data_IF_226150418112
#
_entry.id   IF_226150418112
#
_cell.length_a   1.000
_cell.length_b   1.000
_cell.length_c   1.000
_cell.angle_alpha   90.00
_cell.angle_beta   90.00
_cell.angle_gamma   90.00
#
_symmetry.space_group_name_H-M   'P 1'
#
loop_
_entity.id
_entity.type
_entity.pdbx_description
1 polymer ?
#
# COMPACT_ATOMS: atom_id res chain seq x y z
N UNK A 1 -8.86 37.79 -0.94
CA UNK A 1 -8.29 36.31 -0.18
C UNK A 1 -9.30 35.59 0.46
N UNK A 2 -9.77 34.30 0.17
CA UNK A 2 -11.47 33.90 0.90
C UNK A 2 -10.73 33.74 2.05
N UNK A 3 -11.85 33.55 3.16
CA UNK A 3 -11.74 33.59 4.73
C UNK A 3 -11.14 32.26 5.13
N UNK A 4 -11.52 31.25 4.18
CA UNK A 4 -11.05 29.52 3.73
C UNK A 4 -9.38 29.35 4.13
N UNK A 5 -9.27 30.39 2.98
CA UNK A 5 -7.43 30.11 2.92
C UNK A 5 -6.80 31.30 3.58
N UNK A 6 -7.03 32.06 4.42
CA UNK A 6 -6.82 32.87 5.17
C UNK A 6 -6.62 31.89 6.74
N UNK A 7 -7.46 31.04 7.41
CA UNK A 7 -8.17 30.28 8.38
C UNK A 7 -6.49 29.32 7.70
N UNK A 8 -6.50 28.64 6.97
CA UNK A 8 -5.76 27.54 6.60
C UNK A 8 -3.81 27.60 6.55
N UNK A 9 -3.60 29.16 6.03
CA UNK A 9 -2.48 29.81 6.76
C UNK A 9 -1.71 29.92 8.17
N UNK A 10 -3.01 30.01 8.68
CA UNK A 10 -2.92 30.90 10.56
C UNK A 10 -2.95 29.10 10.82
N UNK A 11 -3.49 28.15 10.76
CA UNK A 11 -3.30 26.60 11.04
C UNK A 11 -2.01 26.36 10.87
N UNK A 12 -1.43 26.54 9.57
CA UNK A 12 -0.44 25.88 9.27
C UNK A 12 1.11 26.34 9.75
N UNK A 13 1.13 27.99 10.32
CA UNK A 13 2.15 28.70 10.90
C UNK A 13 1.63 28.02 12.25
N UNK A 14 0.33 28.03 12.70
CA UNK A 14 0.22 27.60 14.04
C UNK A 14 0.77 26.45 14.53
N UNK A 15 0.67 24.92 13.60
CA UNK A 15 1.20 23.75 13.61
C UNK A 15 3.06 23.65 13.54
N UNK A 16 3.41 24.80 12.91
CA UNK A 16 5.04 25.01 12.57
C UNK A 16 5.29 25.20 13.70
N UNK A 17 4.91 26.42 14.54
CA UNK A 17 5.43 27.01 15.58
C UNK A 17 5.25 25.85 16.75
N UNK A 18 4.52 25.09 16.93
CA UNK A 18 4.17 23.96 17.78
C UNK A 18 5.28 22.50 17.61
N UNK A 19 5.49 22.68 16.09
CA UNK A 19 6.40 21.74 15.89
C UNK A 19 7.82 22.26 16.24
N UNK A 20 8.36 23.17 15.71
CA UNK A 20 9.87 23.59 16.47
C UNK A 20 9.82 23.96 17.98
N UNK A 21 8.86 23.63 18.90
CA UNK A 21 8.78 23.99 19.88
C UNK A 21 9.64 22.60 20.90
N UNK A 22 11.21 22.34 21.22
CA UNK A 22 10.85 20.90 21.14
C UNK A 22 10.56 20.40 23.21
N UNK A 23 9.74 19.59 23.44
CA UNK A 23 9.11 19.18 24.44
C UNK A 23 10.25 18.24 25.23
N UNK A 24 10.75 18.75 26.13
CA UNK A 24 11.42 18.01 27.29
C UNK A 24 10.48 16.37 27.49
N UNK A 25 9.27 16.62 27.76
CA UNK A 25 8.70 15.33 27.88
C UNK A 25 8.96 14.33 26.96
N UNK A 26 9.29 14.53 25.81
CA UNK A 26 9.06 13.40 24.56
C UNK A 26 10.84 12.92 24.17
N UNK A 27 11.48 12.86 25.48
CA UNK A 27 12.75 12.67 25.46
C UNK A 27 13.36 11.01 24.67
N UNK A 28 12.70 9.95 23.95
CA UNK A 28 13.05 9.04 24.03
C UNK A 28 11.64 8.43 22.74
N UNK A 29 12.10 7.61 21.51
CA UNK A 29 11.64 7.06 21.01
C UNK A 29 10.64 5.25 21.47
N UNK A 30 9.96 5.37 21.65
CA UNK A 30 8.92 4.20 21.69
C UNK A 30 9.02 2.81 20.98
N UNK A 31 10.45 3.25 20.24
CA UNK A 31 10.80 1.50 19.56
C UNK A 31 11.50 0.96 20.42
N UNK A 32 11.68 0.02 20.92
CA UNK A 32 12.65 -0.71 21.46
C UNK A 32 14.01 -0.97 20.69
N UNK A 33 15.34 -0.83 21.75
CA UNK A 33 16.49 -0.59 21.67
C UNK A 33 16.66 0.89 20.81
N UNK A 34 15.96 1.61 20.61
CA UNK A 34 15.85 2.74 19.88
C UNK A 34 16.53 4.26 21.08
N UNK A 35 17.62 4.59 21.26
CA UNK A 35 17.89 5.66 21.72
C UNK A 35 17.51 7.21 21.60
N UNK A 36 17.27 7.49 20.05
CA UNK A 36 16.86 8.65 19.91
C UNK A 36 15.61 9.01 20.55
N UNK A 37 15.41 10.32 20.94
CA UNK A 37 14.21 10.87 21.10
C UNK A 37 12.97 10.81 19.95
N UNK A 38 12.11 11.21 20.74
CA UNK A 38 10.63 11.04 19.54
C UNK A 38 11.12 12.65 19.16
N UNK A 39 10.18 12.79 17.36
CA UNK A 39 10.24 13.87 17.04
C UNK A 39 9.53 14.82 18.05
N UNK A 40 8.69 14.98 18.81
CA UNK A 40 8.38 16.05 19.63
C UNK A 40 9.17 16.67 20.99
N UNK A 41 10.30 15.97 21.28
CA UNK A 41 11.38 16.38 21.82
C UNK A 41 12.59 17.15 21.00
N UNK A 42 12.43 16.83 19.53
CA UNK A 42 13.89 17.44 18.50
C UNK A 42 13.54 18.68 17.95
N UNK A 43 12.45 19.61 17.74
CA UNK A 43 11.84 20.38 16.94
C UNK A 43 11.67 20.12 15.76
N UNK A 44 11.43 18.83 15.34
CA UNK A 44 11.59 18.44 13.77
C UNK A 44 10.23 17.61 13.64
N UNK A 45 8.89 17.78 14.69
CA UNK A 45 7.87 17.69 14.45
C UNK A 45 6.95 17.01 15.61
N UNK A 46 5.71 17.05 15.64
CA UNK A 46 4.97 16.91 16.71
C UNK A 46 4.45 15.26 17.20
N UNK A 47 5.56 14.26 16.21
CA UNK A 47 5.03 12.83 16.78
C UNK A 47 5.93 12.47 18.40
N UNK A 48 5.31 12.12 19.30
CA UNK A 48 5.25 12.04 20.69
C UNK A 48 5.61 10.36 20.93
N UNK A 49 5.43 9.53 19.93
CA UNK A 49 5.83 7.92 20.03
C UNK A 49 7.22 8.16 19.34
N UNK A 50 7.71 8.48 18.17
CA UNK A 50 8.71 7.86 17.40
C UNK A 50 9.94 8.96 16.80
N UNK A 51 10.83 8.36 16.95
CA UNK A 51 12.32 9.16 16.05
C UNK A 51 11.82 9.76 14.52
N UNK A 52 12.42 10.72 13.95
CA UNK A 52 12.19 10.58 12.52
C UNK A 52 11.91 9.50 11.60
N UNK A 53 12.48 8.64 11.95
CA UNK A 53 13.49 7.24 11.17
C UNK A 53 12.15 6.44 11.33
N UNK A 54 12.05 6.32 12.50
CA UNK A 54 10.52 5.58 13.28
C UNK A 54 9.39 5.64 12.44
N UNK A 55 9.26 7.27 12.36
CA UNK A 55 7.58 7.91 12.65
C UNK A 55 7.98 7.65 10.69
N UNK A 56 8.90 7.57 9.92
CA UNK A 56 8.66 7.20 8.38
C UNK A 56 8.80 5.94 7.99
N UNK A 57 9.29 5.28 8.87
CA UNK A 57 9.58 3.25 8.92
C UNK A 57 7.88 2.79 8.76
N UNK A 58 7.26 3.19 10.01
CA UNK A 58 6.23 3.05 10.28
C UNK A 58 4.88 4.24 8.91
N UNK A 59 5.15 5.07 8.71
CA UNK A 59 4.42 5.52 7.28
C UNK A 59 4.11 5.03 6.17
N UNK A 60 5.82 4.00 5.91
CA UNK A 60 5.82 3.43 4.87
C UNK A 60 4.85 2.02 4.99
N UNK A 61 5.36 1.34 6.03
CA UNK A 61 5.19 -0.16 6.48
C UNK A 61 4.03 -0.45 7.54
N UNK A 62 3.40 0.59 8.15
CA UNK A 62 2.62 0.01 8.97
C UNK A 62 2.96 -0.73 10.22
N UNK A 63 4.05 -0.87 10.42
CA UNK A 63 5.00 -1.08 11.38
C UNK A 63 6.04 -0.56 11.93
N UNK A 64 6.74 0.23 12.84
CA UNK A 64 7.50 0.67 13.42
C UNK A 64 8.88 -0.18 13.75
N UNK A 65 8.95 -1.64 13.08
CA UNK A 65 9.63 -2.73 13.30
C UNK A 65 10.10 -3.38 11.84
N UNK A 66 8.91 -3.90 11.32
CA UNK A 66 8.18 -5.04 10.39
C UNK A 66 8.56 -4.10 8.89
N UNK A 67 9.60 -4.63 7.75
CA UNK A 67 8.82 -4.15 6.48
C UNK A 67 8.05 -4.63 5.90
N UNK A 68 7.78 -4.37 4.63
CA UNK A 68 6.71 -4.73 3.90
C UNK A 68 7.07 -5.58 3.22
N UNK A 69 6.09 -7.10 2.98
CA UNK A 69 6.37 -8.29 2.26
C UNK A 69 6.89 -7.75 0.73
N UNK A 70 7.90 -8.52 0.31
CA UNK A 70 8.27 -8.31 -0.96
C UNK A 70 7.41 -9.13 -1.84
N UNK A 71 7.75 -8.99 -3.05
CA UNK A 71 6.86 -9.61 -4.48
C UNK A 71 6.85 -10.95 -4.65
N UNK A 72 8.00 -11.67 -4.02
CA UNK A 72 8.12 -12.85 -3.95
C UNK A 72 8.01 -13.74 -2.99
N UNK A 73 7.81 -12.83 -1.73
CA UNK A 73 7.12 -13.65 -0.46
C UNK A 73 5.97 -13.61 -0.66
N UNK A 74 5.25 -12.58 -1.14
CA UNK A 74 3.90 -12.63 -1.33
C UNK A 74 2.65 -13.08 -2.55
N UNK A 75 3.45 -13.49 -3.18
CA UNK A 75 3.08 -14.02 -4.58
C UNK A 75 2.38 -15.34 -4.27
N UNK A 76 3.16 -16.41 -4.18
CA UNK A 76 2.47 -17.43 -3.44
C UNK A 76 0.60 -17.34 -2.93
N UNK A 77 0.97 -17.11 -1.67
CA UNK A 77 0.05 -16.45 -0.86
C UNK A 77 -1.51 -15.79 -1.72
N UNK A 78 -0.96 -14.79 -2.62
CA UNK A 78 -1.68 -14.27 -3.85
C UNK A 78 -2.38 -15.51 -4.51
N UNK A 79 -1.57 -15.88 -5.19
CA UNK A 79 -2.37 -17.52 -6.25
C UNK A 79 -2.96 -18.44 -5.39
N UNK A 80 -2.62 -18.58 -3.95
CA UNK A 80 -3.37 -19.50 -3.43
C UNK A 80 -4.72 -18.99 -2.68
N UNK A 81 -4.47 -17.22 -2.70
CA UNK A 81 -5.97 -16.56 -2.26
C UNK A 81 -6.98 -16.57 -3.73
N UNK A 82 -6.23 -16.62 -4.72
CA UNK A 82 -7.52 -16.28 -5.51
C UNK A 82 -7.88 -17.53 -6.50
N UNK A 83 -6.84 -19.03 -5.97
CA UNK A 83 -8.00 -20.30 -6.22
C UNK A 83 -8.31 -20.51 -5.00
N UNK A 84 -8.54 -19.93 -4.00
CA UNK A 84 -9.56 -20.48 -3.10
C UNK A 84 -10.90 -19.94 -3.36
N UNK A 85 -10.92 -18.23 -3.93
CA UNK A 85 -12.14 -17.55 -3.69
C UNK A 85 -12.58 -18.33 -5.11
N UNK A 86 -12.07 -18.80 -6.07
CA UNK A 86 -12.72 -19.40 -6.99
C UNK A 86 -13.26 -20.82 -7.17
N UNK A 87 -12.75 -21.59 -6.03
CA UNK A 87 -13.11 -22.18 -5.26
C UNK A 87 -14.63 -22.28 -4.86
N UNK A 88 -14.69 -20.95 -3.95
CA UNK A 88 -15.41 -20.87 -2.95
C UNK A 88 -16.59 -19.43 -3.59
N UNK A 89 -16.87 -19.41 -5.12
CA UNK A 89 -17.43 -18.32 -5.18
C UNK A 89 -19.00 -18.49 -5.32
N UNK A 90 -19.38 -19.68 -4.69
CA UNK A 90 -20.78 -19.44 -4.07
C UNK A 90 -21.16 -19.49 -2.84
N UNK A 91 -20.12 -19.32 -1.69
CA UNK A 91 -20.31 -18.96 -0.84
C UNK A 91 -20.56 -17.45 -0.22
N UNK A 92 -21.97 -17.45 0.32
CA UNK A 92 -22.37 -15.75 0.59
C UNK A 92 -21.02 -14.88 1.07
N UNK A 93 -20.69 -15.40 1.84
CA UNK A 93 -19.69 -14.00 2.11
C UNK A 93 -18.49 -14.04 1.32
N UNK A 94 -18.07 -14.71 0.23
CA UNK A 94 -16.97 -14.32 -0.77
C UNK A 94 -18.18 -13.37 -1.64
N UNK A 95 -18.72 -13.95 -1.46
CA UNK A 95 -20.11 -13.16 -2.88
C UNK A 95 -20.33 -11.89 -1.64
N UNK A 96 -20.40 -11.71 -0.78
CA UNK A 96 -20.68 -10.34 -0.01
C UNK A 96 -19.26 -9.57 -0.48
N UNK A 97 -18.24 -9.62 -0.09
CA UNK A 97 -17.21 -8.99 -0.46
C UNK A 97 -16.71 -8.78 -1.54
N UNK A 98 -17.05 -9.70 -2.58
CA UNK A 98 -16.29 -9.45 -3.81
C UNK A 98 -17.77 -8.29 -4.09
N UNK A 99 -18.77 -8.10 -3.94
CA UNK A 99 -20.16 -7.04 -4.13
C UNK A 99 -19.44 -5.90 -3.38
N UNK A 100 -19.13 -6.28 -2.14
CA UNK A 100 -18.88 -4.53 -1.57
C UNK A 100 -17.51 -4.04 -1.80
N UNK A 101 -16.28 -4.81 -2.50
CA UNK A 101 -15.25 -4.18 -3.22
C UNK A 101 -15.66 -3.80 -4.83
N UNK A 102 -17.02 -4.16 -5.13
CA UNK A 102 -17.36 -3.96 -6.58
C UNK A 102 -18.05 -2.18 -6.04
N UNK A 103 -18.67 -2.47 -4.86
CA UNK A 103 -19.86 -1.00 -4.94
C UNK A 103 -18.39 -0.40 -4.34
N UNK A 104 -17.24 -0.18 -3.59
CA UNK A 104 -16.33 0.82 -3.82
C UNK A 104 -15.67 0.95 -4.57
N UNK A 105 -15.49 0.20 -5.47
CA UNK A 105 -15.24 0.85 -6.99
C UNK A 105 -15.80 1.86 -7.98
N UNK A 106 -17.55 1.46 -7.74
CA UNK A 106 -17.92 1.85 -8.66
C UNK A 106 -18.43 3.44 -8.09
N UNK A 107 -18.66 3.64 -6.50
CA UNK A 107 -19.42 4.38 -5.51
C UNK A 107 -17.89 5.74 -5.62
N UNK A 108 -16.78 5.40 -5.66
CA UNK A 108 -15.45 6.76 -5.35
C UNK A 108 -15.10 7.80 -6.36
N UNK A 109 -16.71 8.01 -6.86
CA UNK A 109 -16.66 9.29 -7.96
C UNK A 109 -15.31 9.25 -9.10
N UNK A 110 -15.41 10.30 -9.81
CA UNK A 110 -15.10 10.37 -11.11
C UNK A 110 -12.96 9.75 -10.94
N UNK A 111 -12.40 9.50 -12.18
CA UNK A 111 -11.59 9.12 -12.24
C UNK A 111 -10.54 10.50 -12.35
N UNK A 112 -9.57 10.44 -11.30
CA UNK A 112 -8.74 11.49 -11.25
C UNK A 112 -7.72 11.42 -11.65
N UNK A 113 -6.65 11.80 -12.28
CA UNK A 113 -5.06 11.88 -12.88
C UNK A 113 -4.15 11.88 -11.40
N UNK A 114 -3.32 11.40 -11.54
CA UNK A 114 -2.30 11.03 -10.39
C UNK A 114 -1.56 12.90 -9.94
N UNK A 115 -1.21 13.14 -11.61
CA UNK A 115 -1.01 14.92 -11.02
C UNK A 115 -1.98 16.07 -10.21
N UNK A 116 -3.28 15.64 -10.47
CA UNK A 116 -4.24 16.17 -10.27
C UNK A 116 -4.33 16.17 -8.42
N UNK A 117 -3.74 14.77 -8.02
CA UNK A 117 -4.10 14.66 -6.39
C UNK A 117 -3.40 15.49 -5.41
N UNK A 118 -2.90 16.41 -6.36
CA UNK A 118 -2.37 17.33 -5.38
C UNK A 118 -2.90 18.27 -4.41
N UNK A 119 -3.48 18.05 -3.47
CA UNK A 119 -4.43 19.25 -2.34
C UNK A 119 -5.11 18.82 -2.07
N UNK A 120 -5.80 17.13 -2.59
CA UNK A 120 -6.57 16.62 -2.27
C UNK A 120 -6.56 16.24 -0.85
N UNK A 121 -7.63 15.74 0.27
CA UNK A 121 -7.58 15.09 1.08
C UNK A 121 -6.86 13.73 1.36
N UNK A 122 -6.19 13.19 2.12
CA UNK A 122 -6.03 11.87 1.97
C UNK A 122 -6.92 10.81 1.94
N UNK A 123 -8.02 11.03 2.45
CA UNK A 123 -9.73 10.40 1.86
C UNK A 123 -10.04 10.69 0.39
N UNK A 124 -10.16 11.65 0.11
CA UNK A 124 -10.05 12.31 -1.44
C UNK A 124 -8.99 11.09 -2.44
N UNK A 125 -7.83 11.39 -2.18
CA UNK A 125 -7.26 10.39 -2.70
C UNK A 125 -7.12 8.69 -2.80
N UNK A 126 -7.46 8.38 -1.33
CA UNK A 126 -8.06 6.90 -1.89
C UNK A 126 -9.24 6.63 -2.01
N UNK A 127 -10.42 7.56 -2.44
CA UNK A 127 -11.42 7.47 -3.61
C UNK A 127 -11.13 7.47 -4.78
N UNK A 128 -9.74 8.03 -5.24
CA UNK A 128 -9.16 8.84 -6.78
C UNK A 128 -8.31 6.97 -6.92
N UNK A 129 -8.19 6.45 -6.11
CA UNK A 129 -7.16 5.04 -5.86
C UNK A 129 -8.11 3.98 -6.61
N UNK A 130 -9.71 3.87 -5.80
CA UNK A 130 -10.75 3.13 -5.88
C UNK A 130 -11.13 3.36 -7.72
N UNK A 131 -11.41 4.38 -8.28
CA UNK A 131 -11.53 5.18 -9.41
C UNK A 131 -10.98 4.93 -10.14
N UNK A 132 -9.09 4.95 -10.01
CA UNK A 132 -7.67 4.31 -10.80
C UNK A 132 -8.16 2.78 -10.79
N UNK A 133 -9.12 2.04 -9.59
CA UNK A 133 -8.91 0.48 -10.46
C UNK A 133 -10.29 0.12 -11.35
N UNK A 134 -10.80 1.19 -10.96
CA UNK A 134 -12.55 0.72 -11.93
C UNK A 134 -11.30 0.74 -12.99
N UNK A 135 -11.29 2.13 -13.21
CA UNK A 135 -10.69 2.69 -14.79
C UNK A 135 -10.11 1.74 -15.56
N UNK A 136 -9.33 1.02 -14.74
CA UNK A 136 -8.00 -0.07 -15.26
C UNK A 136 -8.82 -1.73 -15.42
N UNK A 137 -10.32 -1.35 -15.17
CA UNK A 137 -11.29 -2.81 -15.19
C UNK A 137 -10.61 -3.57 -14.26
N UNK A 138 -10.32 -3.66 -12.95
CA UNK A 138 -9.53 -4.52 -12.05
C UNK A 138 -10.76 -5.54 -11.28
N UNK A 139 -10.40 -6.86 -11.63
CA UNK A 139 -11.12 -7.66 -11.07
C UNK A 139 -11.43 -7.60 -9.29
N UNK A 140 -12.61 -6.91 -8.91
CA UNK A 140 -12.40 -6.94 -7.04
C UNK A 140 -12.28 -8.38 -6.76
N UNK A 141 -11.95 -9.52 -7.45
CA UNK A 141 -11.99 -10.84 -6.78
C UNK A 141 -10.32 -10.99 -6.00
N UNK A 142 -9.59 -10.04 -7.13
CA UNK A 142 -8.00 -9.62 -6.92
C UNK A 142 -7.79 -8.71 -6.14
N UNK A 143 -8.96 -7.84 -5.51
CA UNK A 143 -8.63 -7.06 -4.10
C UNK A 143 -8.37 -7.62 -2.75
N UNK A 144 -10.17 -8.86 -2.96
CA UNK A 144 -10.14 -9.42 -1.62
C UNK A 144 -9.06 -10.48 -1.51
N UNK A 145 -8.72 -11.19 -2.56
CA UNK A 145 -7.32 -11.84 -2.55
C UNK A 145 -6.09 -11.03 -2.39
N UNK A 146 -5.72 -10.28 -2.24
CA UNK A 146 -5.09 -9.24 -1.65
C UNK A 146 -4.75 -9.08 -0.31
N UNK A 147 -6.57 -9.07 0.43
CA UNK A 147 -6.45 -9.28 1.84
C UNK A 147 -6.26 -10.92 2.44
N UNK A 148 -6.47 -11.82 1.89
CA UNK A 148 -6.48 -12.74 2.30
C UNK A 148 -4.95 -13.55 2.20
N UNK A 149 -4.65 -12.82 1.27
CA UNK A 149 -3.15 -13.40 0.66
C UNK A 149 -2.43 -13.26 2.18
N UNK A 150 -2.73 -11.37 2.53
CA UNK A 150 -1.80 -10.96 3.99
C UNK A 150 -2.44 -11.73 5.02
N UNK A 151 -3.61 -11.74 5.34
CA UNK A 151 -4.03 -12.91 6.38
C UNK A 151 -2.96 -14.00 6.39
N UNK A 152 -2.77 -15.01 5.19
CA UNK A 152 -2.45 -15.78 5.26
C UNK A 152 -0.84 -15.75 5.46
N UNK A 153 0.48 -15.07 5.16
CA UNK A 153 1.48 -14.90 5.11
C UNK A 153 2.12 -14.40 6.39
N UNK A 154 0.88 -13.54 7.04
CA UNK A 154 0.99 -13.16 8.48
C UNK A 154 0.81 -14.16 9.76
N UNK A 155 -0.05 -15.00 9.58
CA UNK A 155 -0.22 -16.50 10.03
C UNK A 155 0.99 -17.19 10.31
N UNK A 156 1.86 -17.27 9.19
CA UNK A 156 2.57 -18.30 8.74
C UNK A 156 4.41 -17.93 9.09
N UNK A 157 4.29 -16.48 9.20
CA UNK A 157 5.38 -15.24 9.36
C UNK A 157 5.66 -15.34 10.76
N UNK A 158 6.69 -16.25 11.05
CA UNK A 158 6.94 -16.30 12.72
C UNK A 158 7.49 -14.83 13.62
N UNK A 159 7.93 -13.85 12.61
CA UNK A 159 8.02 -12.57 13.22
C UNK A 159 7.22 -11.60 12.51
N UNK A 160 5.34 -11.51 12.36
CA UNK A 160 5.09 -11.09 12.24
C UNK A 160 4.34 -9.47 12.71
N UNK A 161 3.90 -8.52 12.23
CA UNK A 161 3.54 -7.69 13.10
C UNK A 161 2.04 -7.71 12.80
N UNK A 162 1.27 -8.31 14.10
CA UNK A 162 -0.19 -8.59 14.04
C UNK A 162 -0.98 -7.90 14.07
N UNK A 163 -0.91 -6.36 14.44
CA UNK A 163 -1.26 -4.97 14.16
C UNK A 163 -2.30 -4.48 13.12
N UNK A 164 -3.38 -4.55 12.97
CA UNK A 164 -4.30 -4.41 12.17
C UNK A 164 -3.79 -3.09 11.44
N UNK A 165 -3.28 -2.09 11.71
CA UNK A 165 -2.68 -1.24 11.10
C UNK A 165 -1.27 -1.69 9.70
N UNK A 166 -0.29 -2.72 10.33
CA UNK A 166 0.04 -3.46 9.44
C UNK A 166 -0.37 -4.06 8.53
N UNK A 167 -1.06 -5.08 8.36
CA UNK A 167 -2.31 -5.64 7.79
C UNK A 167 -2.58 -4.96 6.60
N UNK A 168 -2.98 -3.55 7.03
CA UNK A 168 -4.23 -2.78 5.97
C UNK A 168 -2.91 -2.10 5.55
N UNK A 169 -1.81 -1.87 5.71
CA UNK A 169 -0.97 -0.79 4.56
C UNK A 169 0.09 -1.95 3.81
N UNK A 170 -0.38 -3.19 4.53
CA UNK A 170 0.21 -4.58 3.07
C UNK A 170 -0.54 -4.58 2.07
N UNK A 171 -1.81 -4.78 2.85
CA UNK A 171 -2.96 -5.17 1.75
C UNK A 171 -3.02 -3.62 0.56
N UNK A 172 -3.01 -2.71 1.61
CA UNK A 172 -3.22 -1.32 0.28
C UNK A 172 -1.76 -1.26 -0.46
N UNK A 173 -1.19 -1.90 0.01
CA UNK A 173 0.23 -1.68 -1.09
C UNK A 173 0.19 -2.69 -2.26
N UNK A 174 -0.78 -3.78 -2.03
CA UNK A 174 -0.93 -4.72 -3.37
C UNK A 174 -1.81 -4.28 -4.07
N UNK A 175 -2.56 -3.63 -3.57
CA UNK A 175 -4.06 -2.58 -4.33
C UNK A 175 -3.63 -2.11 -4.94
N UNK A 176 -2.81 -0.83 -4.74
CA UNK A 176 -2.01 0.20 -5.29
C UNK A 176 -1.29 -0.08 -6.33
N UNK A 177 -0.48 -1.14 -6.38
CA UNK A 177 -0.16 -1.64 -7.25
C UNK A 177 -0.55 -2.16 -8.79
N UNK A 178 -1.69 -2.84 -8.64
CA UNK A 178 -2.53 -3.29 -9.53
C UNK A 178 -3.21 -2.06 -10.67
N UNK A 179 -2.97 -1.19 -9.96
CA UNK A 179 -3.70 0.15 -11.15
C UNK A 179 -2.82 1.32 -10.67
N UNK A 180 -1.23 1.15 -10.61
CA UNK A 180 -0.80 1.86 -10.73
C UNK A 180 -0.39 3.15 -11.65
N UNK A 181 -0.43 4.50 -11.44
CA UNK A 181 0.63 5.67 -12.29
C UNK A 181 -0.83 6.21 -13.23
N UNK A 182 0.08 7.11 -13.92
CA UNK A 182 -0.79 7.63 -14.80
C UNK A 182 0.66 7.66 -15.88
N UNK A 183 0.15 7.28 -17.11
CA UNK A 183 0.65 7.39 -18.35
C UNK A 183 0.21 8.20 -19.70
N UNK A 184 0.86 9.14 -19.71
CA UNK A 184 0.52 10.34 -20.78
C UNK A 184 1.41 10.38 -21.76
N UNK A 185 0.99 10.42 -23.07
CA UNK A 185 1.57 10.69 -24.51
C UNK A 185 1.39 11.43 -24.84
N UNK A 186 2.12 12.88 -25.55
CA UNK A 186 1.80 13.82 -26.10
C UNK A 186 2.38 13.60 -27.96
N UNK A 187 1.93 13.88 -28.61
CA UNK A 187 2.37 13.43 -30.52
C UNK A 187 2.69 12.48 -31.10
N UNK A 188 3.41 11.92 -31.96
CA UNK A 188 3.43 10.98 -33.27
C UNK A 188 4.73 11.00 -33.01
N UNK A 189 5.11 9.50 -33.28
CA UNK A 189 6.65 9.39 -33.64
C UNK A 189 8.03 9.86 -32.56
N UNK A 190 8.78 10.20 -32.95
CA UNK A 190 10.26 10.16 -32.05
C UNK A 190 9.85 11.12 -31.66
N UNK A 191 9.22 12.53 -31.76
CA UNK A 191 9.19 13.71 -31.10
C UNK A 191 8.32 13.22 -29.67
N UNK A 192 7.68 12.58 -29.55
CA UNK A 192 6.38 12.15 -28.23
C UNK A 192 6.90 12.47 -27.02
N UNK A 193 6.49 13.38 -26.19
CA UNK A 193 6.87 13.68 -24.79
C UNK A 193 5.60 12.63 -23.79
N UNK A 194 6.40 12.09 -23.08
CA UNK A 194 6.00 10.84 -22.29
C UNK A 194 5.63 11.27 -20.71
N UNK A 195 4.82 11.63 -20.19
CA UNK A 195 4.93 11.75 -18.53
C UNK A 195 4.15 10.56 -17.81
N UNK A 196 5.13 10.08 -16.70
CA UNK A 196 5.00 8.99 -16.17
C UNK A 196 4.95 10.02 -14.62
N UNK A 197 3.35 9.95 -14.11
CA UNK A 197 3.80 10.02 -12.74
C UNK A 197 3.19 8.87 -11.47
N UNK A 198 3.17 8.18 -10.83
CA UNK A 198 3.07 7.32 -9.72
C UNK A 198 2.71 8.15 -8.25
N UNK A 199 1.63 7.91 -7.96
CA UNK A 199 0.76 7.87 -6.32
C UNK A 199 2.48 7.19 -5.64
N UNK A 200 2.94 8.58 -4.47
CA UNK A 200 3.48 7.73 -3.74
C UNK A 200 3.04 6.79 -2.76
N UNK A 201 3.31 5.51 -2.63
CA UNK A 201 2.28 4.44 -1.48
C UNK A 201 2.99 4.62 -0.32
N UNK A 202 2.65 5.51 0.72
CA UNK A 202 2.62 6.06 1.94
C UNK A 202 1.78 6.71 2.76
N UNK A 203 1.78 6.69 3.71
CA UNK A 203 1.18 7.76 4.90
C UNK A 203 -0.70 6.88 4.83
N UNK A 204 -1.28 8.30 5.16
CA UNK A 204 -2.72 8.06 5.38
C UNK A 204 -3.90 7.64 4.38
N UNK A 205 -3.65 7.75 3.28
CA UNK A 205 -3.81 7.03 2.17
C UNK A 205 -4.06 5.71 2.15
N UNK A 206 -3.17 5.01 2.25
CA UNK A 206 -3.00 3.50 2.33
C UNK A 206 -3.74 2.86 3.82
N UNK A 207 -4.01 3.85 4.67
CA UNK A 207 -4.51 3.78 5.90
C UNK A 207 -6.35 3.51 5.46
N UNK A 208 -6.91 4.23 4.72
CA UNK A 208 -8.11 4.54 4.18
C UNK A 208 -8.10 3.59 3.29
N UNK A 209 -7.42 3.02 2.19
CA UNK A 209 -7.45 2.00 1.39
C UNK A 209 -7.53 0.97 2.16
N UNK A 210 -6.77 0.65 3.24
CA UNK A 210 -6.43 -0.62 3.83
C UNK A 210 -7.61 -0.98 4.71
N UNK A 211 -8.20 0.01 5.49
CA UNK A 211 -9.50 0.38 6.03
C UNK A 211 -10.66 -0.20 5.34
N UNK A 212 -10.64 0.35 4.40
CA UNK A 212 -11.80 0.21 3.28
C UNK A 212 -11.71 -1.32 2.90
N UNK A 213 -10.83 -1.89 2.35
CA UNK A 213 -10.44 -3.41 2.20
C UNK A 213 -10.85 -4.27 3.40
N UNK A 214 -10.13 -4.16 4.75
CA UNK A 214 -10.58 -4.87 6.04
C UNK A 214 -11.94 -5.22 6.32
N UNK A 215 -12.67 -3.98 6.16
CA UNK A 215 -14.44 -3.82 6.20
C UNK A 215 -14.48 -4.84 5.49
N UNK A 216 -14.49 -4.55 3.82
CA UNK A 216 -15.43 -5.44 2.99
C UNK A 216 -14.77 -6.92 2.95
N UNK A 217 -13.91 -7.31 4.09
CA UNK A 217 -13.51 -8.54 3.81
C UNK A 217 -13.18 -9.04 5.19
N UNK A 218 -13.86 -8.21 6.36
CA UNK A 218 -13.72 -8.97 7.87
C UNK A 218 -14.68 -10.19 7.83
N UNK A 219 -16.01 -10.29 7.34
CA UNK A 219 -16.74 -11.21 7.18
C UNK A 219 -16.39 -12.76 6.87
N UNK A 220 -14.72 -12.35 5.36
CA UNK A 220 -14.40 -13.95 5.62
C UNK A 220 -13.53 -14.14 6.14
N UNK A 221 -12.72 -13.30 6.84
CA UNK A 221 -11.45 -13.93 7.95
C UNK A 221 -11.99 -14.28 9.03
N UNK A 222 -13.41 -13.74 9.85
CA UNK A 222 -14.20 -14.55 10.73
C UNK A 222 -15.06 -15.88 10.94
N UNK A 223 -15.57 -15.99 9.65
CA UNK A 223 -16.17 -17.27 9.20
C UNK A 223 -15.50 -18.60 8.61
N UNK A 224 -14.12 -18.43 8.23
CA UNK A 224 -13.38 -19.16 7.42
C UNK A 224 -11.55 -19.72 7.99
N UNK A 225 -11.71 -20.41 8.00
CA UNK A 225 -10.39 -21.04 8.12
C UNK A 225 -9.25 -21.11 6.63
N UNK A 226 -8.60 -20.05 6.49
CA UNK A 226 -7.48 -20.11 5.52
C UNK A 226 -6.71 -21.04 4.86
N UNK A 227 -6.78 -21.33 3.52
CA UNK A 227 -5.11 -22.45 3.42
C UNK A 227 -4.46 -22.20 4.07
N UNK A 228 -3.77 -23.30 4.51
CA UNK A 228 -2.45 -23.17 4.58
C UNK A 228 -1.02 -23.67 3.74
N UNK A 229 -1.01 -21.95 3.40
CA UNK A 229 0.18 -22.13 2.16
C UNK A 229 1.24 -23.39 2.40
N UNK A 230 1.70 -23.24 3.87
CA UNK A 230 2.95 -23.72 4.23
C UNK A 230 2.77 -25.44 4.01
N UNK A 231 1.45 -25.98 4.26
CA UNK A 231 1.11 -27.38 4.64
C UNK A 231 0.24 -27.98 3.18
N UNK A 232 -0.33 -27.11 2.69
CA UNK A 232 -1.66 -27.69 1.61
C UNK A 232 -0.82 -28.40 0.03
N UNK A 233 -0.84 -29.20 -0.31
CA UNK A 233 -0.67 -29.72 -1.98
C UNK A 233 -1.17 -29.13 -2.89
N UNK A 234 -0.59 -27.86 -3.07
CA UNK A 234 -0.75 -26.71 -4.51
C UNK A 234 -0.25 -28.40 -5.52
N UNK A 235 -0.95 -28.67 -6.26
CA UNK A 235 -1.03 -29.78 -7.62
C UNK A 235 0.54 -28.65 -8.32
N UNK A 236 1.43 -29.15 -8.23
CA UNK A 236 2.67 -29.20 -9.33
C UNK A 236 2.74 -27.80 -10.11
N UNK A 237 2.96 -26.99 -9.48
CA UNK A 237 4.21 -25.68 -10.09
C UNK A 237 5.27 -26.00 -10.39
N UNK A 238 5.67 -27.55 -10.75
CA UNK A 238 6.91 -27.69 -11.28
C UNK A 238 7.56 -27.72 -12.60
N UNK A 239 6.29 -27.68 -13.15
CA UNK A 239 6.64 -27.56 -14.94
C UNK A 239 6.51 -25.82 -15.87
N UNK A 240 6.79 -25.02 -15.26
CA UNK A 240 7.81 -23.72 -16.29
C UNK A 240 9.08 -23.99 -16.33
N UNK A 241 9.49 -24.62 -16.72
CA UNK A 241 11.10 -25.24 -17.65
C UNK A 241 11.60 -23.74 -17.77
N UNK A 242 13.25 -23.17 -17.16
CA UNK A 242 14.38 -23.58 -17.70
C UNK A 242 14.05 -22.99 -19.16
N UNK A 243 14.11 -21.77 -19.64
CA UNK A 243 14.88 -21.39 -20.54
C UNK A 243 14.68 -19.62 -20.70
N UNK A 244 15.88 -19.44 -19.90
CA UNK A 244 16.31 -17.74 -20.78
C UNK A 244 17.71 -18.39 -21.43
N UNK A 245 17.84 -18.06 -22.63
CA UNK A 245 19.30 -17.81 -23.51
C UNK A 245 20.01 -17.10 -22.58
N UNK A 246 21.21 -17.51 -21.94
CA UNK A 246 22.20 -16.71 -21.12
C UNK A 246 23.13 -15.60 -22.33
N UNK A 247 22.67 -14.76 -22.57
CA UNK A 247 23.66 -13.62 -23.22
C UNK A 247 24.03 -12.68 -22.61
N UNK A 248 25.29 -13.29 -21.73
CA UNK A 248 26.68 -12.44 -21.41
C UNK A 248 27.09 -12.28 -22.28
N UNK A 249 27.47 -10.92 -22.80
CA UNK A 249 28.26 -10.65 -23.59
C UNK A 249 29.23 -9.57 -22.86
N UNK A 250 30.51 -9.41 -22.60
CA UNK A 250 31.05 -8.36 -21.64
C UNK A 250 31.63 -7.08 -22.74
N UNK A 251 31.08 -6.42 -21.98
CA UNK A 251 31.38 -5.00 -22.63
C UNK A 251 33.35 -4.54 -22.42
N UNK A 252 33.82 -4.29 -23.76
CA UNK A 252 35.17 -4.01 -23.59
C UNK A 252 35.03 -3.04 -23.60
N UNK A 253 36.03 -2.06 -22.96
CA UNK A 253 36.44 -1.24 -22.90
C UNK A 253 37.44 -0.59 -24.23
N UNK A 254 36.98 0.78 -24.69
CA UNK A 254 38.03 1.51 -25.69
C UNK A 254 37.96 3.06 -24.69
N UNK A 255 39.33 3.61 -24.59
CA UNK A 255 39.73 4.57 -24.50
C UNK A 255 40.35 5.13 -25.83
N UNK A 256 40.08 6.32 -25.73
CA UNK A 256 41.12 6.96 -26.88
C UNK A 256 40.33 7.06 -27.93
N UNK A 257 40.73 8.68 -28.87
CA UNK A 257 42.27 9.63 -28.33
C UNK A 257 41.38 11.27 -27.27
#
# INVERSE_FOLDING_TARGET
MTAKLIRKRERRAEVKSRASEPSAMFTRCRVVGCGRPARAGTGDGLDTRFCRSHADHYARHGSPYKTSYGAREINPYRDAALSWIEANLRDPYVANAVDRVATLMQTSGPHVEAFRLRGLSPQDRAKAAWARLRKAAVDPRRVVAAWLAIEMIVRDDPQADLKAEFKRVQAAKLVHRIASGTHKRWGDGSGATELHVYPRSRGRVLRHVGEAIERAVELIVDRHELPNVLQSDLPALKDVKRNEPSSHQPRNHKRSP
#
